data_IF_302698243158
#
_entry.id   IF_302698243158
#
_cell.length_a   1.000
_cell.length_b   1.000
_cell.length_c   1.000
_cell.angle_alpha   90.00
_cell.angle_beta   90.00
_cell.angle_gamma   90.00
#
_symmetry.space_group_name_H-M   'P 1'
#
loop_
_entity.id
_entity.type
_entity.pdbx_description
1 polymer ?
#
# COMPACT_ATOMS: atom_id res chain seq x y z
N UNK A 1 -1.37 -4.27 11.13
CA UNK A 1 -2.34 -3.52 12.24
C UNK A 1 -1.87 -2.23 12.61
N UNK A 2 -0.86 -1.66 12.98
CA UNK A 2 -0.23 -0.07 13.22
C UNK A 2 -0.12 0.19 11.78
N UNK A 3 0.58 0.10 10.44
CA UNK A 3 0.66 0.64 9.44
C UNK A 3 -0.68 0.73 8.72
N UNK A 4 -1.94 0.08 8.77
CA UNK A 4 -2.90 0.45 8.23
C UNK A 4 -3.64 1.72 8.69
N UNK A 5 -3.49 1.60 10.19
CA UNK A 5 -3.58 3.04 10.91
C UNK A 5 -3.23 3.99 10.83
N UNK A 6 -2.10 3.86 10.11
CA UNK A 6 -0.98 4.82 9.96
C UNK A 6 -1.44 5.62 8.31
N UNK A 7 -1.31 4.49 7.18
CA UNK A 7 -2.08 4.79 5.98
C UNK A 7 -3.20 5.32 5.94
N UNK A 8 -4.13 5.13 6.70
CA UNK A 8 -5.56 5.63 6.78
C UNK A 8 -5.07 7.21 7.30
N UNK A 9 -4.78 7.53 8.80
CA UNK A 9 -4.46 8.82 9.00
C UNK A 9 -3.70 10.02 8.12
N UNK A 10 -3.17 9.02 7.38
CA UNK A 10 -2.19 10.02 6.51
C UNK A 10 -2.47 10.23 5.10
N UNK A 11 -3.86 9.36 4.80
CA UNK A 11 -4.66 9.40 3.71
C UNK A 11 -5.54 10.26 4.18
N UNK A 12 -5.89 10.45 5.35
CA UNK A 12 -7.26 11.55 6.04
C UNK A 12 -6.57 13.30 5.92
N UNK A 13 -5.46 13.07 6.16
CA UNK A 13 -4.50 14.55 6.59
C UNK A 13 -4.58 14.68 4.97
N UNK A 14 -4.04 13.92 4.27
CA UNK A 14 -3.59 14.26 2.90
C UNK A 14 -5.39 15.14 2.17
N UNK A 15 -5.90 14.32 2.53
CA UNK A 15 -7.48 14.54 1.66
C UNK A 15 -8.13 16.03 2.15
N UNK A 16 -7.81 15.98 3.50
CA UNK A 16 -8.36 17.69 4.55
C UNK A 16 -7.67 18.27 3.60
N UNK A 17 -6.24 18.61 3.24
CA UNK A 17 -5.63 19.43 2.99
C UNK A 17 -5.46 19.81 1.73
N UNK A 18 -5.59 18.66 1.08
CA UNK A 18 -5.64 19.09 -0.36
C UNK A 18 -7.02 18.19 -1.37
N UNK A 19 -7.97 18.86 -0.84
CA UNK A 19 -9.47 18.27 -1.22
C UNK A 19 -9.83 18.16 -2.27
N UNK A 20 -10.13 16.72 -3.02
CA UNK A 20 -10.18 16.83 -4.68
C UNK A 20 -8.92 16.90 -5.67
N UNK A 21 -8.36 17.21 -4.97
CA UNK A 21 -7.00 16.97 -6.36
C UNK A 21 -6.17 16.18 -6.88
N UNK A 22 -6.66 14.36 -5.67
CA UNK A 22 -6.25 13.80 -5.94
C UNK A 22 -6.80 12.69 -6.97
N UNK A 23 -5.78 12.56 -7.72
CA UNK A 23 -6.18 11.11 -8.98
C UNK A 23 -6.10 9.57 -8.22
N UNK A 24 -6.89 9.11 -7.55
CA UNK A 24 -7.36 8.02 -6.71
C UNK A 24 -6.99 6.78 -7.73
N UNK A 25 -7.08 6.92 -9.03
CA UNK A 25 -7.13 6.09 -9.69
C UNK A 25 -5.86 5.51 -10.07
N UNK A 26 -4.69 6.73 -10.50
CA UNK A 26 -3.81 7.23 -10.56
C UNK A 26 -2.58 6.57 -9.41
N UNK A 27 -3.57 6.81 -8.49
CA UNK A 27 -2.66 6.23 -6.92
C UNK A 27 -2.69 4.69 -7.11
N UNK A 28 -4.18 4.03 -7.15
CA UNK A 28 -4.14 2.39 -7.11
C UNK A 28 -3.22 1.67 -8.35
N UNK A 29 -3.23 2.38 -9.82
CA UNK A 29 -2.23 2.27 -10.58
C UNK A 29 -0.76 1.88 -10.01
N UNK A 30 -0.48 2.94 -9.83
CA UNK A 30 1.22 3.28 -8.86
C UNK A 30 1.45 2.32 -7.88
N UNK A 31 0.07 2.59 -7.26
CA UNK A 31 0.35 1.18 -5.81
C UNK A 31 0.58 0.03 -6.65
N UNK A 32 -0.21 -0.96 -7.68
CA UNK A 32 -0.17 -1.86 -8.36
C UNK A 32 1.49 -2.02 -8.67
N UNK A 33 1.73 -1.05 -9.71
CA UNK A 33 2.93 -1.32 -10.20
C UNK A 33 4.24 -1.23 -8.96
N UNK A 34 4.30 -0.53 -8.37
CA UNK A 34 5.34 -0.27 -7.67
C UNK A 34 4.85 -1.66 -5.85
N UNK A 35 4.04 -2.19 -6.11
CA UNK A 35 3.69 -3.28 -5.02
C UNK A 35 4.10 -4.36 -5.95
N UNK A 36 3.97 -4.64 -7.42
CA UNK A 36 5.01 -5.79 -8.28
C UNK A 36 6.32 -5.58 -8.02
N UNK A 37 6.79 -4.70 -7.83
CA UNK A 37 8.50 -3.71 -8.19
C UNK A 37 8.55 -4.29 -6.50
N UNK A 38 8.42 -3.79 -5.34
CA UNK A 38 8.63 -3.69 -4.22
C UNK A 38 8.80 -5.81 -3.55
N UNK A 39 7.70 -6.28 -4.12
CA UNK A 39 7.18 -7.49 -4.25
C UNK A 39 8.14 -8.71 -4.96
N UNK A 40 8.63 -8.05 -5.69
CA UNK A 40 9.73 -9.07 -6.57
C UNK A 40 10.83 -8.94 -5.67
N UNK A 41 11.25 -7.80 -5.53
CA UNK A 41 12.68 -6.84 -5.06
C UNK A 41 12.86 -7.87 -3.51
N UNK A 42 12.12 -8.09 -2.89
CA UNK A 42 12.09 -8.71 -1.56
C UNK A 42 11.47 -10.24 -1.63
N UNK A 43 10.73 -10.69 -2.67
CA UNK A 43 10.69 -12.09 -3.03
C UNK A 43 12.33 -12.84 -3.33
N UNK A 44 12.91 -12.34 -4.65
CA UNK A 44 14.33 -12.29 -4.78
C UNK A 44 15.27 -12.15 -3.14
N UNK A 45 15.44 -11.67 -2.39
CA UNK A 45 15.93 -11.78 -1.16
C UNK A 45 15.36 -12.95 -0.64
N UNK A 46 14.02 -13.24 -0.39
CA UNK A 46 13.78 -14.25 0.28
C UNK A 46 14.24 -15.86 -0.56
N UNK A 47 14.32 -15.41 -1.65
CA UNK A 47 14.64 -16.91 -2.72
C UNK A 47 15.84 -17.35 -2.31
N UNK A 48 16.39 -15.78 -2.32
CA UNK A 48 18.10 -16.38 -1.96
C UNK A 48 18.43 -16.85 -0.78
N UNK A 49 17.79 -16.23 0.43
CA UNK A 49 17.86 -16.96 1.89
C UNK A 49 17.21 -17.79 2.01
N UNK A 50 16.09 -18.31 1.42
CA UNK A 50 15.25 -19.73 1.68
C UNK A 50 16.46 -20.80 1.10
N UNK A 51 16.91 -20.09 -0.51
CA UNK A 51 18.20 -21.65 -1.02
C UNK A 51 18.50 -21.37 0.15
N UNK A 52 19.30 -20.63 0.12
CA UNK A 52 21.12 -21.24 0.97
C UNK A 52 20.57 -21.77 2.59
N UNK A 53 19.59 -21.79 3.19
CA UNK A 53 19.13 -22.43 4.36
C UNK A 53 18.63 -23.80 4.61
N UNK A 54 17.64 -24.09 3.11
CA UNK A 54 16.83 -25.03 3.14
C UNK A 54 16.90 -25.60 1.47
N UNK A 55 17.85 -25.33 0.88
CA UNK A 55 17.78 -25.78 -0.71
C UNK A 55 16.90 -25.08 -1.70
N UNK A 56 16.96 -25.81 -3.34
CA UNK A 56 15.78 -24.83 -4.10
C UNK A 56 14.49 -24.54 -3.61
N UNK A 57 14.11 -25.62 -3.65
CA UNK A 57 12.62 -25.96 -3.76
C UNK A 57 11.72 -24.78 -2.31
N UNK A 58 12.23 -24.54 -0.87
CA UNK A 58 12.49 -23.83 -0.20
C UNK A 58 12.12 -22.57 -0.58
N UNK A 59 13.67 -21.71 -1.83
CA UNK A 59 13.62 -20.96 -1.96
C UNK A 59 12.54 -20.42 -3.17
N UNK A 60 11.77 -21.16 -3.77
CA UNK A 60 10.92 -20.91 -4.83
C UNK A 60 9.78 -20.73 -3.74
N UNK A 61 9.48 -21.38 -2.97
CA UNK A 61 7.96 -21.45 -1.69
C UNK A 61 8.33 -19.17 -1.44
N UNK A 62 8.98 -19.68 -0.44
CA UNK A 62 9.22 -18.01 0.29
C UNK A 62 9.40 -17.28 -0.77
N UNK A 63 9.50 -17.34 -2.14
CA UNK A 63 9.65 -16.23 -3.57
C UNK A 63 8.28 -16.08 -3.32
N UNK A 64 7.76 -17.09 -4.04
CA UNK A 64 5.64 -16.94 -3.79
C UNK A 64 4.90 -16.33 -3.29
N UNK A 65 5.62 -17.18 -2.07
CA UNK A 65 5.11 -16.01 -0.68
C UNK A 65 5.03 -15.26 -0.50
N UNK A 66 6.45 -14.54 -0.73
CA UNK A 66 7.11 -13.38 -0.41
C UNK A 66 6.13 -12.21 -1.75
N UNK A 67 6.17 -12.41 -3.17
CA UNK A 67 5.80 -11.62 -3.71
C UNK A 67 4.32 -11.33 -3.42
N UNK A 68 3.68 -12.69 -3.45
CA UNK A 68 2.04 -12.39 -3.24
C UNK A 68 1.87 -11.74 -2.27
N UNK A 69 2.54 -12.17 -1.19
CA UNK A 69 2.14 -10.87 0.32
C UNK A 69 2.60 -9.55 0.25
N UNK A 70 3.74 -9.63 -0.18
CA UNK A 70 4.23 -7.99 -0.45
C UNK A 70 3.44 -7.14 -1.22
N UNK A 71 2.74 -8.00 -2.59
CA UNK A 71 1.98 -7.32 -3.53
C UNK A 71 0.38 -7.41 -2.61
N UNK A 72 0.27 -7.98 -2.44
CA UNK A 72 -1.79 -8.32 -1.57
C UNK A 72 -1.20 -6.67 -0.35
N UNK A 73 -0.22 -6.62 0.70
CA UNK A 73 0.17 -5.74 1.66
C UNK A 73 0.16 -4.46 1.43
N UNK A 74 0.96 -3.78 0.18
CA UNK A 74 1.02 -2.46 -0.71
C UNK A 74 -0.52 -2.48 -1.09
N UNK A 75 -1.18 -3.09 -1.85
CA UNK A 75 -2.61 -2.81 -2.42
C UNK A 75 -3.52 -2.54 -1.31
N UNK A 76 -3.23 -3.10 0.00
CA UNK A 76 -4.42 -2.93 0.99
C UNK A 76 -3.79 -1.35 1.56
N UNK A 77 -2.46 -1.27 1.75
CA UNK A 77 -2.37 0.27 2.17
C UNK A 77 -2.83 1.37 1.58
N UNK A 78 -2.64 1.20 0.07
CA UNK A 78 -2.94 1.76 -1.21
C UNK A 78 -4.46 2.24 -1.05
N UNK A 79 -5.58 1.30 -1.01
CA UNK A 79 -6.89 1.48 -0.40
C UNK A 79 -6.95 2.19 0.48
N UNK A 80 -6.84 1.79 1.92
CA UNK A 80 -6.78 2.18 3.63
C UNK A 80 -6.25 4.22 3.24
N UNK A 81 -5.40 4.38 2.57
CA UNK A 81 -4.84 5.75 1.75
C UNK A 81 -5.98 6.12 1.11
N UNK A 82 -6.46 5.98 0.14
CA UNK A 82 -7.57 6.29 -0.31
C UNK A 82 -8.47 6.60 0.24
N UNK A 83 -9.28 5.68 1.25
CA UNK A 83 -10.06 5.84 1.86
C UNK A 83 -10.15 6.47 3.05
N UNK A 84 -8.97 6.87 3.37
CA UNK A 84 -8.36 7.58 3.92
C UNK A 84 -8.81 9.42 3.51
N UNK A 85 -8.44 9.61 2.22
CA UNK A 85 -8.23 10.80 1.24
C UNK A 85 -9.65 11.41 1.03
N UNK A 86 -10.39 10.05 1.20
CA UNK A 86 -11.72 10.66 0.52
C UNK A 86 -12.66 10.93 1.99
N UNK A 87 -12.73 10.39 3.17
CA UNK A 87 -13.01 11.20 4.39
C UNK A 87 -12.42 12.46 5.16
N UNK A 88 -11.19 12.71 4.83
CA UNK A 88 -10.33 14.24 4.15
C UNK A 88 -11.23 14.81 3.87
N UNK A 89 -11.58 14.61 2.38
CA UNK A 89 -12.27 15.65 1.16
C UNK A 89 -13.29 16.21 2.41
N UNK A 90 -14.41 15.22 2.40
CA UNK A 90 -15.49 15.33 3.00
C UNK A 90 -15.54 15.96 4.26
N UNK A 91 -14.57 16.21 5.49
CA UNK A 91 -14.09 16.72 6.33
C UNK A 91 -14.01 18.23 6.07
N UNK A 92 -13.14 18.50 5.01
CA UNK A 92 -12.76 19.85 4.50
C UNK A 92 -13.68 20.33 3.66
N UNK A 93 -14.56 19.45 3.39
CA UNK A 93 -15.86 20.56 2.95
C UNK A 93 -17.06 20.66 4.12
N UNK A 94 -17.64 19.41 4.99
CA UNK A 94 -18.08 19.92 5.45
C UNK A 94 -18.05 21.35 7.08
N UNK A 95 -16.53 21.60 7.30
CA UNK A 95 -16.01 22.38 8.16
C UNK A 95 -16.35 23.56 7.22
N UNK A 96 -15.84 24.07 6.01
CA UNK A 96 -15.78 25.08 5.03
C UNK A 96 -17.18 25.73 5.17
N UNK A 97 -18.41 24.53 4.76
CA UNK A 97 -19.76 24.86 4.47
C UNK A 97 -20.25 25.40 5.90
N UNK A 98 -18.87 25.36 7.15
CA UNK A 98 -20.04 25.43 8.38
C UNK A 98 -19.18 27.03 9.18
N UNK A 99 -18.33 27.60 8.39
CA UNK A 99 -17.67 28.57 8.68
C UNK A 99 -18.03 30.14 7.77
#
# INVERSE_FOLDING_TARGET
>A
MILYILAFLIGLVYGYVKPGKEDRMALLKKGIIYGIIIGIVFGLIGFFAGTYLRGLGAGLVVFAAGVIGIFISVVILVIIFILGTFIGDILETAFKKSA
#
